data_IF_031236788107
#
_entry.id   IF_031236788107
#
_cell.length_a   1.000
_cell.length_b   1.000
_cell.length_c   1.000
_cell.angle_alpha   90.00
_cell.angle_beta   90.00
_cell.angle_gamma   90.00
#
_symmetry.space_group_name_H-M   'P 1'
#
loop_
_entity.id
_entity.type
_entity.pdbx_description
1 polymer ?
#
# COMPACT_ATOMS: atom_id res chain seq x y z
N UNK A 1 -8.22 12.48 2.76
CA UNK A 1 -8.56 11.40 3.68
C UNK A 1 -6.52 10.94 3.08
N UNK A 2 -5.68 11.27 3.87
CA UNK A 2 -4.16 11.28 3.94
C UNK A 2 -4.71 9.54 3.90
N UNK A 3 -4.16 9.07 2.75
CA UNK A 3 -3.60 7.22 1.69
C UNK A 3 -3.71 7.39 2.97
N UNK A 4 -5.11 5.71 2.68
CA UNK A 4 -4.68 4.76 3.79
C UNK A 4 -4.74 4.86 5.32
N UNK A 5 -4.31 5.66 6.10
CA UNK A 5 -3.87 5.53 7.27
C UNK A 5 -5.25 6.27 8.20
N UNK A 6 -6.08 7.29 7.79
CA UNK A 6 -7.57 7.66 7.77
C UNK A 6 -8.77 6.35 7.71
N UNK A 7 -8.42 5.56 6.12
CA UNK A 7 -9.20 4.70 6.48
C UNK A 7 -9.14 3.86 7.00
N UNK A 8 -8.35 3.18 7.51
CA UNK A 8 -7.54 2.03 8.36
C UNK A 8 -8.13 2.53 9.88
N UNK A 9 -7.87 3.61 10.50
CA UNK A 9 -8.64 4.36 11.59
C UNK A 9 -9.77 4.12 11.30
N UNK A 10 -10.76 4.36 10.42
CA UNK A 10 -12.45 4.26 10.26
C UNK A 10 -12.72 2.72 10.49
N UNK A 11 -11.65 2.17 9.87
CA UNK A 11 -12.29 0.64 10.27
C UNK A 11 -11.45 -0.46 10.99
N UNK A 12 -11.17 0.09 11.64
CA UNK A 12 -10.64 -0.49 13.11
C UNK A 12 -11.15 -0.73 14.24
N UNK A 13 -11.40 -2.37 14.41
CA UNK A 13 -12.53 -3.26 14.99
C UNK A 13 -13.18 -2.69 16.16
N UNK A 14 -13.12 -1.18 16.77
CA UNK A 14 -13.86 -1.12 17.86
C UNK A 14 -14.85 0.01 17.88
N UNK A 15 -15.09 0.49 16.14
CA UNK A 15 -16.34 1.38 16.04
C UNK A 15 -15.93 2.83 16.50
N UNK A 16 -15.30 2.93 17.28
CA UNK A 16 -14.18 4.28 17.66
C UNK A 16 -14.28 5.22 16.66
N UNK A 17 -15.34 6.24 16.44
CA UNK A 17 -15.01 7.16 15.79
C UNK A 17 -13.50 8.37 16.41
N UNK A 18 -12.78 8.53 15.68
CA UNK A 18 -11.77 9.34 16.42
C UNK A 18 -11.66 10.66 15.55
N UNK A 19 -11.41 11.96 16.30
CA UNK A 19 -11.12 12.77 15.33
C UNK A 19 -9.39 12.80 14.25
N UNK A 20 -9.65 13.08 13.56
CA UNK A 20 -8.36 12.77 12.67
C UNK A 20 -7.44 14.14 12.59
N UNK A 21 -6.92 14.36 14.10
CA UNK A 21 -5.86 15.14 14.15
C UNK A 21 -4.56 15.22 13.89
N UNK A 22 -3.50 15.53 13.62
CA UNK A 22 -2.21 15.16 13.11
C UNK A 22 -1.53 14.79 14.13
N UNK A 23 -2.01 14.67 15.87
CA UNK A 23 -1.55 13.55 16.84
C UNK A 23 -1.70 12.50 17.31
N UNK A 24 -3.04 12.48 16.48
CA UNK A 24 -3.91 11.08 16.47
C UNK A 24 -3.70 10.01 15.09
N UNK A 25 -2.85 10.63 14.36
CA UNK A 25 -2.06 10.10 13.18
C UNK A 25 -0.85 10.00 13.24
N UNK A 26 0.28 10.67 14.01
CA UNK A 26 1.65 11.03 14.70
C UNK A 26 1.94 9.82 16.00
N UNK A 27 0.80 10.17 16.57
CA UNK A 27 1.05 9.39 18.13
C UNK A 27 0.49 7.95 17.97
N UNK A 28 2.02 7.27 18.19
CA UNK A 28 2.13 5.67 18.50
C UNK A 28 0.41 5.26 18.82
N UNK A 29 -0.02 6.00 20.00
CA UNK A 29 -1.49 5.44 20.27
C UNK A 29 -2.37 4.51 19.54
N UNK A 30 -2.01 5.18 18.43
CA UNK A 30 -3.17 4.28 16.59
C UNK A 30 -2.30 3.30 16.55
N UNK A 31 -1.77 3.39 16.65
CA UNK A 31 -0.71 2.14 15.34
C UNK A 31 -1.08 2.46 14.37
N UNK A 32 -0.80 3.66 13.51
CA UNK A 32 -1.80 3.72 12.54
C UNK A 32 -0.03 3.41 11.34
N UNK A 33 0.67 3.78 12.11
CA UNK A 33 2.07 3.66 11.38
C UNK A 33 1.95 4.96 10.52
N UNK A 34 1.67 5.91 10.76
CA UNK A 34 1.57 6.66 9.55
C UNK A 34 1.72 8.24 10.46
N UNK A 35 1.50 9.27 9.46
CA UNK A 35 1.68 10.28 9.59
C UNK A 35 1.13 11.62 8.45
N UNK A 36 0.28 12.76 8.69
CA UNK A 36 -0.26 13.71 7.69
C UNK A 36 0.14 14.21 6.94
N UNK A 37 2.18 13.89 7.14
CA UNK A 37 2.93 14.55 6.00
C UNK A 37 2.86 16.06 5.59
N UNK A 38 2.33 16.50 4.17
CA UNK A 38 1.66 17.18 3.86
C UNK A 38 0.61 17.60 3.63
N UNK A 39 -0.24 17.09 3.78
CA UNK A 39 -1.84 17.22 4.42
C UNK A 39 -2.50 16.94 3.12
N UNK A 40 -2.01 16.43 2.09
CA UNK A 40 -2.46 15.63 1.20
C UNK A 40 -2.96 14.16 1.33
N UNK A 41 -4.38 13.84 0.61
CA UNK A 41 -5.35 12.75 1.44
C UNK A 41 -6.53 12.77 -0.04
N UNK A 42 -6.42 11.36 0.29
CA UNK A 42 -7.14 10.52 -0.45
C UNK A 42 -8.27 9.88 0.43
N UNK A 43 -9.99 9.58 -0.64
CA UNK A 43 -10.88 9.35 0.20
C UNK A 43 -10.96 7.80 -0.26
N UNK A 44 -11.22 6.86 -0.18
CA UNK A 44 -11.84 5.76 -0.27
C UNK A 44 -13.17 4.76 0.18
N UNK A 45 -14.02 4.39 -0.20
CA UNK A 45 -14.91 3.65 -0.14
C UNK A 45 -15.01 2.18 0.13
N UNK A 46 -15.96 1.66 0.92
CA UNK A 46 -15.85 0.62 1.46
C UNK A 46 -15.42 -0.72 -0.07
N UNK A 47 -16.03 -0.30 -1.40
CA UNK A 47 -16.01 -0.68 -2.13
C UNK A 47 -14.74 -0.84 -2.91
N UNK A 48 -13.55 0.05 -2.65
CA UNK A 48 -12.84 -0.44 -3.10
C UNK A 48 -11.58 -0.74 -2.61
N UNK A 49 -10.96 -1.97 -3.35
CA UNK A 49 -9.55 -2.73 -3.02
C UNK A 49 -8.39 -2.09 -2.94
N UNK A 50 -7.70 -2.59 -1.03
CA UNK A 50 -7.13 -1.86 -0.87
C UNK A 50 -5.43 -2.74 -1.41
N UNK A 51 -5.50 -3.60 -2.07
CA UNK A 51 -4.35 -4.28 -2.80
C UNK A 51 -4.01 -3.38 -3.96
N UNK A 52 -5.08 -2.70 -4.50
CA UNK A 52 -5.12 -1.83 -5.93
C UNK A 52 -4.89 -0.61 -5.50
N UNK A 53 -4.72 -0.50 -4.19
CA UNK A 53 -4.56 1.15 -3.74
C UNK A 53 -3.17 1.32 -3.39
N UNK A 54 -2.58 0.26 -2.64
CA UNK A 54 -1.82 -0.16 -2.62
C UNK A 54 -0.28 0.26 -3.16
N UNK A 55 -1.00 -0.91 -4.33
CA UNK A 55 -0.08 -0.60 -5.70
C UNK A 55 -0.25 0.20 -6.29
N UNK A 56 -1.21 1.08 -6.33
CA UNK A 56 -1.01 2.68 -6.97
C UNK A 56 0.26 3.48 -6.50
N UNK A 57 -0.04 3.63 -5.06
CA UNK A 57 0.67 4.24 -4.25
C UNK A 57 2.61 3.85 -4.40
N UNK A 58 2.01 2.60 -4.48
CA UNK A 58 3.90 1.44 -4.46
C UNK A 58 4.31 2.07 -6.22
N UNK A 59 3.62 2.20 -7.06
CA UNK A 59 3.78 2.59 -8.03
C UNK A 59 4.09 4.15 -8.45
N UNK A 60 3.45 5.06 -7.47
CA UNK A 60 3.82 6.30 -7.29
C UNK A 60 5.12 6.38 -6.73
N UNK A 61 5.39 5.85 -5.50
CA UNK A 61 6.45 6.30 -4.46
C UNK A 61 7.69 5.68 -5.33
N UNK A 62 7.67 4.44 -6.46
CA UNK A 62 8.81 3.81 -6.72
C UNK A 62 9.11 4.93 -7.94
N UNK A 63 7.79 5.84 -8.92
CA UNK A 63 8.52 6.89 -9.82
C UNK A 63 9.11 7.99 -9.24
N UNK A 64 8.78 8.43 -8.06
CA UNK A 64 9.25 9.53 -7.20
C UNK A 64 10.42 9.10 -6.92
N UNK A 65 11.03 8.20 -6.81
CA UNK A 65 12.36 7.70 -5.60
C UNK A 65 13.23 8.56 -6.94
N UNK A 66 14.45 9.66 -6.00
CA UNK A 66 15.33 10.23 -6.66
C UNK A 66 16.43 8.92 -7.18
N UNK A 67 16.78 7.52 -6.58
CA UNK A 67 17.36 6.58 -7.00
C UNK A 67 18.92 6.52 -6.33
N UNK A 68 18.31 7.36 -5.05
CA UNK A 68 20.34 7.71 -4.58
C UNK A 68 20.33 6.67 -3.53
N UNK A 69 19.46 6.24 -2.37
CA UNK A 69 19.65 5.62 -1.34
C UNK A 69 19.06 3.99 -1.93
N UNK A 70 19.55 2.91 -1.96
CA UNK A 70 19.69 2.09 -2.36
C UNK A 70 18.52 0.95 -1.83
N UNK A 71 17.59 1.13 -0.41
CA UNK A 71 16.70 0.68 0.23
C UNK A 71 15.25 1.18 -0.84
N UNK A 72 15.57 2.14 -1.11
CA UNK A 72 14.21 3.22 -1.87
C UNK A 72 14.03 3.01 -3.16
N UNK A 73 15.20 2.70 -3.97
CA UNK A 73 15.64 3.01 -5.26
C UNK A 73 15.21 1.19 -5.90
N UNK A 74 15.71 0.46 -5.20
CA UNK A 74 15.32 -1.06 -5.62
C UNK A 74 13.94 -1.50 -4.80
N UNK A 75 13.96 -1.10 -3.54
CA UNK A 75 13.15 -1.85 -2.74
C UNK A 75 11.33 -1.01 -3.20
N UNK A 76 11.13 -0.24 -3.46
CA UNK A 76 9.89 0.55 -4.00
C UNK A 76 9.88 -0.05 -5.16
N UNK A 77 10.59 -0.57 -5.94
CA UNK A 77 10.52 -0.91 -7.52
C UNK A 77 9.85 -2.32 -7.43
N UNK A 78 10.54 -3.11 -6.10
CA UNK A 78 9.74 -4.81 -5.35
C UNK A 78 8.84 -4.28 -5.29
N UNK A 79 8.83 -3.74 -4.40
CA UNK A 79 6.88 -3.64 -3.93
C UNK A 79 6.16 -3.60 -4.95
N UNK A 80 6.55 -2.35 -5.54
CA UNK A 80 5.44 -2.41 -6.68
C UNK A 80 5.20 -3.77 -7.38
N UNK A 81 6.40 -4.14 -8.02
CA UNK A 81 6.12 -5.97 -8.89
C UNK A 81 5.22 -6.74 -8.30
N UNK A 82 5.65 -6.69 -6.57
CA UNK A 82 5.02 -7.65 -6.02
C UNK A 82 3.70 -7.43 -6.29
N UNK A 83 3.35 -6.47 -5.69
CA UNK A 83 1.65 -5.75 -5.40
C UNK A 83 1.00 -6.32 -6.71
N UNK A 84 1.75 -5.39 -7.68
CA UNK A 84 1.18 -6.28 -9.34
C UNK A 84 0.55 -7.33 -9.60
N UNK A 85 1.77 -7.99 -8.92
CA UNK A 85 1.68 -9.55 -8.89
C UNK A 85 -0.03 -9.81 -8.27
N UNK A 86 0.15 -9.67 -6.85
CA UNK A 86 -1.24 -9.83 -6.06
C UNK A 86 -2.05 -9.66 -7.02
N UNK A 87 -2.35 -8.02 -7.40
CA UNK A 87 -3.34 -7.54 -7.91
C UNK A 87 -4.04 -8.48 -9.37
N UNK A 88 -2.88 -8.69 -10.06
CA UNK A 88 -3.61 -9.22 -11.09
C UNK A 88 -3.88 -10.53 -11.28
N UNK A 89 -4.09 -11.34 -9.89
CA UNK A 89 -4.31 -12.99 -9.82
C UNK A 89 -2.75 -13.97 -10.12
N UNK A 90 -1.58 -13.25 -10.24
CA UNK A 90 -0.23 -14.22 -10.63
C UNK A 90 0.63 -14.19 -8.53
N UNK A 91 -0.20 -13.16 -7.74
CA UNK A 91 0.16 -13.69 -6.50
C UNK A 91 0.57 -15.13 -5.61
N UNK A 92 1.34 -14.88 -4.87
CA UNK A 92 1.50 -15.74 -3.89
C UNK A 92 1.36 -15.46 -2.34
N UNK A 93 1.20 -16.56 -1.33
CA UNK A 93 0.46 -16.44 0.00
C UNK A 93 2.18 -15.47 0.42
N UNK A 94 3.47 -16.41 0.34
CA UNK A 94 4.57 -15.97 0.56
C UNK A 94 4.97 -14.52 0.07
N UNK A 95 4.31 -14.40 -0.82
CA UNK A 95 4.64 -12.63 -1.48
C UNK A 95 4.29 -11.28 -0.57
N UNK A 96 2.90 -11.78 0.47
CA UNK A 96 2.09 -10.89 1.24
C UNK A 96 3.34 -10.83 2.73
N UNK A 97 4.24 -11.87 3.13
CA UNK A 97 5.04 -12.11 3.78
C UNK A 97 6.62 -11.29 3.21
N UNK A 98 6.71 -11.41 1.91
CA UNK A 98 7.83 -11.23 1.44
C UNK A 98 7.51 -9.43 1.22
N UNK A 99 6.54 -9.08 0.57
CA UNK A 99 5.92 -7.35 0.87
C UNK A 99 6.15 -6.95 2.46
N UNK A 100 5.97 -7.35 3.45
CA UNK A 100 6.45 -7.17 5.07
C UNK A 100 7.98 -6.91 5.34
N UNK A 101 8.48 -8.15 4.43
CA UNK A 101 9.95 -7.95 4.27
C UNK A 101 10.70 -7.05 3.75
N UNK A 102 10.57 -6.48 3.01
CA UNK A 102 10.84 -5.86 1.88
C UNK A 102 10.96 -4.11 2.18
N UNK A 103 9.26 -3.85 2.68
CA UNK A 103 8.90 -2.57 3.57
C UNK A 103 10.16 -2.32 4.67
N UNK A 104 10.19 -3.19 5.58
CA UNK A 104 11.03 -2.94 6.21
C UNK A 104 12.91 -2.84 6.46
N UNK A 105 13.12 -3.26 5.38
CA UNK A 105 14.08 -3.17 4.67
C UNK A 105 14.41 -1.31 3.99
N UNK A 106 13.60 -0.80 4.14
CA UNK A 106 13.79 0.44 3.46
C UNK A 106 13.21 1.17 4.91
N UNK A 107 12.56 0.48 5.10
CA UNK A 107 12.26 2.16 6.70
C UNK A 107 12.93 2.07 7.65
N UNK A 108 13.94 3.48 7.82
CA UNK A 108 14.49 3.77 8.56
C UNK A 108 16.31 3.28 7.90
N UNK A 109 16.05 3.17 6.77
CA UNK A 109 17.61 2.58 6.61
C UNK A 109 17.46 4.01 4.80
N UNK A 110 17.07 4.84 4.79
CA UNK A 110 17.22 5.81 3.94
C UNK A 110 17.36 7.34 4.14
N UNK A 111 18.41 8.15 3.56
CA UNK A 111 18.86 10.04 3.95
C UNK A 111 17.22 10.27 4.55
N UNK A 112 16.67 10.40 3.26
CA UNK A 112 15.26 11.37 3.34
C UNK A 112 14.06 10.45 3.86
N UNK A 113 12.58 10.80 4.44
CA UNK A 113 11.68 10.37 4.65
C UNK A 113 10.97 9.96 3.15
N UNK A 114 10.83 10.04 2.02
CA UNK A 114 10.48 8.77 1.08
C UNK A 114 10.44 7.89 1.27
N UNK A 115 11.80 7.42 1.55
CA UNK A 115 11.47 6.06 2.24
C UNK A 115 10.65 5.20 3.08
N UNK A 116 10.44 6.01 4.58
CA UNK A 116 9.77 5.73 5.22
C UNK A 116 8.01 5.94 4.75
N UNK A 117 7.97 7.05 3.96
CA UNK A 117 6.82 7.18 3.20
C UNK A 117 6.46 6.33 2.28
N UNK A 118 7.09 5.78 1.44
CA UNK A 118 6.61 4.43 0.94
C UNK A 118 6.48 3.03 1.30
N UNK A 119 7.39 2.90 2.79
CA UNK A 119 7.14 1.57 3.25
C UNK A 119 5.84 1.95 4.20
N UNK A 120 5.41 3.05 4.98
CA UNK A 120 4.66 2.65 5.90
C UNK A 120 3.13 2.80 4.69
N UNK A 121 2.51 3.04 4.20
CA UNK A 121 1.16 2.47 3.09
C UNK A 121 1.25 0.75 3.16
N UNK A 122 2.54 0.30 2.61
CA UNK A 122 2.24 -0.61 2.70
C UNK A 122 2.51 -1.98 3.78
N UNK A 123 2.88 -1.36 4.98
CA UNK A 123 3.13 -2.00 6.01
C UNK A 123 1.76 -1.73 6.93
N UNK A 124 0.82 -0.38 6.45
CA UNK A 124 -0.17 -0.37 6.98
C UNK A 124 -1.63 -1.15 6.43
N UNK A 125 -1.09 -1.40 5.07
CA UNK A 125 -2.17 -1.73 4.49
C UNK A 125 -2.09 -3.81 4.47
N UNK A 126 -0.81 -4.07 5.14
CA UNK A 126 -0.57 -5.84 4.91
C UNK A 126 -1.21 -6.25 6.58
N UNK A 127 -1.14 -5.48 7.57
CA UNK A 127 -1.26 -4.95 9.26
C UNK A 127 -2.72 -5.21 8.97
N UNK A 128 -3.47 -3.85 8.87
CA UNK A 128 -5.05 -4.25 8.63
C UNK A 128 -6.03 -4.85 7.69
N UNK A 129 -5.49 -5.05 6.89
CA UNK A 129 -6.38 -5.62 5.40
C UNK A 129 -5.28 -7.34 5.26
N UNK A 130 -4.41 -7.82 6.07
CA UNK A 130 -3.87 -9.22 5.26
C UNK A 130 -5.26 -9.94 4.70
N UNK A 131 -6.14 -10.16 5.32
CA UNK A 131 -7.35 -11.17 4.27
C UNK A 131 -7.43 -10.65 3.18
N UNK A 132 -7.84 -9.31 2.80
CA UNK A 132 -8.33 -9.06 1.54
C UNK A 132 -6.69 -9.29 0.81
N UNK A 133 -5.42 -9.33 1.44
CA UNK A 133 -4.54 -9.76 0.04
C UNK A 133 -4.23 -11.61 0.20
N UNK A 134 -5.07 -11.84 1.47
CA UNK A 134 -4.87 -13.45 1.02
C UNK A 134 -6.45 -13.55 -0.09
N UNK A 135 -7.16 -12.71 0.49
CA UNK A 135 -8.28 -13.45 -0.75
C UNK A 135 -7.80 -12.79 -2.42
N UNK A 136 -7.26 -12.16 -2.85
CA UNK A 136 -6.58 -11.76 -3.75
C UNK A 136 -5.78 -13.05 -4.26
N UNK A 137 -5.10 -13.61 -3.66
CA UNK A 137 -4.42 -14.87 -3.89
C UNK A 137 -4.97 -15.65 -4.06
N UNK A 138 -6.05 -16.23 -3.08
CA UNK A 138 -7.26 -17.46 -3.34
C UNK A 138 -8.31 -17.30 -4.41
N UNK A 139 -9.00 -15.94 -4.69
CA UNK A 139 -9.98 -15.76 -5.25
C UNK A 139 -9.12 -14.61 -6.83
N UNK A 140 -8.72 -15.19 -7.32
CA UNK A 140 -7.95 -13.87 -7.85
C UNK A 140 -8.64 -13.14 -9.07
N UNK A 141 -9.54 -13.79 -9.60
CA UNK A 141 -10.89 -13.38 -10.85
C UNK A 141 -11.25 -12.27 -10.06
N UNK A 142 -11.96 -12.31 -8.96
CA UNK A 142 -12.91 -11.77 -7.87
C UNK A 142 -13.06 -10.08 -8.18
N UNK A 143 -11.87 -10.28 -7.97
CA UNK A 143 -11.11 -8.32 -8.45
C UNK A 143 -11.47 -7.92 -9.54
N UNK A 144 -10.89 -8.46 -10.58
CA UNK A 144 -10.68 -8.30 -11.85
C UNK A 144 -12.01 -8.15 -12.44
N UNK A 145 -13.05 -9.32 -11.52
CA UNK A 145 -14.35 -9.39 -12.03
C UNK A 145 -15.61 -8.28 -12.04
N UNK A 146 -15.46 -7.65 -10.35
CA UNK A 146 -16.16 -6.55 -9.88
C UNK A 146 -15.29 -5.31 -10.29
N UNK A 147 -16.07 -5.02 -11.32
CA UNK A 147 -15.91 -3.24 -11.97
C UNK A 147 -15.07 -2.00 -11.11
N UNK A 148 -14.06 -2.44 -10.18
CA UNK A 148 -12.97 -1.85 -9.70
C UNK A 148 -12.54 -0.97 -10.78
N UNK A 149 -13.37 0.06 -11.41
CA UNK A 149 -12.89 0.53 -12.59
C UNK A 149 -11.62 0.77 -13.71
N UNK A 150 -12.48 0.05 -14.56
CA UNK A 150 -11.38 0.22 -16.03
C UNK A 150 -10.06 0.82 -16.26
N UNK A 151 -9.60 -0.90 -15.76
CA UNK A 151 -8.14 -0.67 -16.59
C UNK A 151 -8.38 -2.11 -17.56
N UNK A 152 -8.88 -1.72 -18.41
CA UNK A 152 -8.43 -2.98 -19.66
C UNK A 152 -6.85 -3.19 -19.42
N UNK A 153 -6.99 -4.72 -19.28
CA UNK A 153 -5.70 -5.29 -19.00
C UNK A 153 -4.48 -4.40 -20.39
N UNK A 154 -3.74 -3.70 -20.05
CA UNK A 154 -2.56 -3.99 -21.18
C UNK A 154 -1.42 -5.06 -20.97
N UNK A 155 -1.59 -5.90 -21.34
CA UNK A 155 -0.92 -7.14 -20.57
C UNK A 155 0.44 -6.89 -20.81
N UNK A 156 1.36 -7.70 -19.71
CA UNK A 156 2.24 -7.60 -19.10
C UNK A 156 3.62 -7.09 -20.14
N UNK A 157 3.78 -7.53 -21.52
CA UNK A 157 3.97 -7.21 -22.79
C UNK A 157 4.36 -5.78 -23.10
N UNK A 158 3.41 -4.91 -22.60
CA UNK A 158 3.22 -3.64 -23.01
C UNK A 158 4.03 -2.40 -21.98
N UNK A 159 4.68 -3.75 -20.69
CA UNK A 159 4.85 -1.98 -19.38
C UNK A 159 6.34 -2.40 -19.96
N UNK A 160 7.13 -3.75 -20.46
CA UNK A 160 8.27 -3.52 -20.86
C UNK A 160 8.73 -3.21 -22.31
N UNK A 161 8.10 -2.28 -23.08
CA UNK A 161 8.32 -2.23 -24.05
C UNK A 161 9.56 -0.59 -24.49
#
# INVERSE_FOLDING_TARGET
VPILPHYLITKTAAGESRLMTYESLADGGFASGSMLGSGGFIVYDEDQCIVRNTWNFSRFYHHESCGQCSPCREGTGWMEKVLHRLEYGHGKMEDIDLLWDIQRQIEGNTICPLGDAAAWPVAAAIRHFREEFEWHVNEPKRCLETNYGLVKEKTFESVNA
#
